data_IF_306617814661
#
_entry.id   IF_306617814661
#
_cell.length_a   1.000
_cell.length_b   1.000
_cell.length_c   1.000
_cell.angle_alpha   90.00
_cell.angle_beta   90.00
_cell.angle_gamma   90.00
#
_symmetry.space_group_name_H-M   'P 1'
#
loop_
_entity.id
_entity.type
_entity.pdbx_description
1 polymer ?
#
# COMPACT_ATOMS: atom_id res chain seq x y z
N UNK A 1 22.94 -2.18 -10.42
CA UNK A 1 21.83 -1.94 -11.13
C UNK A 1 21.52 -0.11 -10.87
N UNK A 2 21.00 0.55 -11.52
CA UNK A 2 20.57 2.24 -11.34
C UNK A 2 19.55 1.89 -10.78
N UNK A 3 19.50 2.05 -9.15
CA UNK A 3 17.78 1.78 -9.20
C UNK A 3 17.45 3.05 -9.37
N UNK A 4 15.92 2.74 -10.23
CA UNK A 4 15.27 3.99 -10.67
C UNK A 4 14.01 4.09 -9.54
N UNK A 5 13.92 5.24 -9.33
CA UNK A 5 13.25 6.22 -8.27
C UNK A 5 11.74 6.38 -8.81
N UNK A 6 11.16 5.21 -8.18
CA UNK A 6 9.61 5.38 -8.23
C UNK A 6 8.75 6.39 -7.95
N UNK A 7 7.36 6.58 -8.79
CA UNK A 7 6.58 7.29 -8.42
C UNK A 7 5.81 7.02 -7.59
N UNK A 8 5.69 7.44 -6.45
CA UNK A 8 4.95 6.69 -5.01
C UNK A 8 3.92 7.62 -4.72
N UNK A 9 2.58 6.83 -4.64
CA UNK A 9 1.55 7.37 -3.57
C UNK A 9 1.19 7.20 -2.20
N UNK A 10 0.99 7.52 -1.22
CA UNK A 10 0.93 7.25 0.24
C UNK A 10 -0.06 7.40 0.60
N UNK A 11 -0.84 6.26 0.21
CA UNK A 11 -2.27 6.05 1.15
C UNK A 11 -2.22 5.99 2.60
N UNK A 12 -3.04 6.76 3.66
CA UNK A 12 -3.37 7.43 5.12
C UNK A 12 -4.56 7.74 5.46
N UNK A 13 -4.45 7.20 6.65
CA UNK A 13 -6.02 7.81 7.23
C UNK A 13 -4.95 9.21 8.24
N UNK A 14 -5.62 10.12 8.02
CA UNK A 14 -4.87 11.22 8.43
C UNK A 14 -4.81 11.57 9.93
N UNK A 15 -5.87 11.41 10.72
CA UNK A 15 -5.94 11.44 12.03
C UNK A 15 -5.32 10.45 13.17
N UNK A 16 -5.35 9.56 12.57
CA UNK A 16 -4.79 8.17 13.52
C UNK A 16 -3.10 8.03 12.69
N UNK A 17 -2.61 8.63 11.49
CA UNK A 17 -1.15 8.03 11.08
C UNK A 17 -0.55 8.59 10.31
N UNK A 18 -0.55 10.08 10.85
CA UNK A 18 0.10 11.33 10.32
C UNK A 18 1.56 11.38 10.65
N UNK A 19 1.87 10.68 11.99
CA UNK A 19 2.88 10.64 12.27
C UNK A 19 4.27 9.58 11.70
N UNK A 20 3.51 8.36 10.80
CA UNK A 20 3.91 7.41 10.24
C UNK A 20 4.68 7.61 8.84
N UNK A 21 3.54 8.83 8.02
CA UNK A 21 3.52 9.40 6.73
C UNK A 21 4.72 10.61 6.88
N UNK A 22 4.84 11.07 8.09
CA UNK A 22 6.14 12.63 8.02
C UNK A 22 7.23 11.76 8.29
N UNK A 23 7.27 10.56 9.02
CA UNK A 23 8.35 9.85 9.32
C UNK A 23 9.44 9.47 7.80
N UNK A 24 8.23 8.50 7.19
CA UNK A 24 8.52 7.72 5.72
C UNK A 24 8.95 9.13 5.08
N UNK A 25 8.26 10.48 4.80
CA UNK A 25 9.15 11.39 3.85
C UNK A 25 9.85 12.21 4.76
N UNK A 26 10.46 12.14 5.86
CA UNK A 26 11.75 12.67 6.48
C UNK A 26 12.49 11.60 6.31
N UNK A 27 12.94 10.55 6.09
CA UNK A 27 13.83 9.43 5.50
C UNK A 27 13.76 9.56 4.17
N UNK A 28 12.98 9.86 3.38
CA UNK A 28 12.70 9.81 1.58
C UNK A 28 13.27 11.67 1.14
N UNK A 29 13.09 12.25 2.05
CA UNK A 29 13.75 13.66 1.72
C UNK A 29 15.12 13.87 2.02
N UNK A 30 15.51 12.89 3.12
CA UNK A 30 16.97 12.72 3.30
C UNK A 30 17.83 11.48 2.24
N UNK A 31 17.14 10.88 2.16
CA UNK A 31 18.14 9.83 0.98
C UNK A 31 17.18 9.16 -0.51
N UNK A 32 16.06 9.80 -0.65
CA UNK A 32 15.65 10.10 -2.33
C UNK A 32 15.58 8.90 -2.71
N UNK A 33 14.46 7.97 -1.95
CA UNK A 33 13.93 6.73 -1.90
C UNK A 33 13.21 6.74 -2.97
N UNK A 34 12.30 7.70 -3.42
CA UNK A 34 10.67 7.71 -4.35
C UNK A 34 10.70 8.76 -4.80
N UNK A 35 9.85 9.16 -5.46
CA UNK A 35 9.04 10.68 -5.93
C UNK A 35 7.99 10.52 -4.98
N UNK A 36 7.45 11.21 -4.27
CA UNK A 36 6.26 11.24 -3.75
C UNK A 36 5.53 12.35 -4.33
N UNK A 37 4.17 11.86 -4.59
CA UNK A 37 3.08 12.46 -5.93
C UNK A 37 1.76 12.43 -4.71
N UNK A 38 1.68 11.81 -3.16
CA UNK A 38 0.45 11.91 -2.41
C UNK A 38 0.10 13.30 -2.75
N UNK A 39 -1.20 13.31 -2.08
CA UNK A 39 -2.08 14.22 -1.27
C UNK A 39 -2.39 14.13 0.05
N UNK A 40 -2.70 14.99 0.44
CA UNK A 40 -2.77 15.23 1.99
C UNK A 40 -4.46 14.72 1.84
N UNK A 41 -5.11 14.09 2.61
CA UNK A 41 -6.62 13.87 2.86
C UNK A 41 -7.32 15.32 3.09
N UNK A 42 -6.64 15.80 3.65
CA UNK A 42 -7.17 17.82 4.07
C UNK A 42 -6.99 18.29 2.65
N UNK A 43 -6.51 18.17 1.71
CA UNK A 43 -6.39 18.96 0.28
C UNK A 43 -6.96 18.34 -0.69
N UNK A 44 -8.15 17.36 -0.15
CA UNK A 44 -9.19 17.06 -1.43
C UNK A 44 -10.34 17.72 -1.29
N UNK A 45 -11.11 18.29 -1.65
CA UNK A 45 -12.51 19.32 -1.54
C UNK A 45 -13.35 18.05 -1.49
N UNK A 46 -14.05 18.09 -0.11
CA UNK A 46 -15.15 16.98 0.15
C UNK A 46 -16.44 17.82 0.23
N UNK A 47 -16.30 19.32 0.65
CA UNK A 47 -17.39 19.68 0.96
C UNK A 47 -18.13 20.54 -0.83
N UNK A 48 -19.27 20.17 -0.66
CA UNK A 48 -20.33 20.42 -1.91
C UNK A 48 -19.96 19.54 -3.18
N UNK A 49 -19.08 18.65 -3.09
CA UNK A 49 -18.97 17.82 -3.94
C UNK A 49 -19.52 16.31 -3.71
N UNK A 50 -20.02 15.62 -4.82
CA UNK A 50 -20.21 14.64 -5.03
C UNK A 50 -19.60 13.43 -4.69
N UNK A 51 -19.97 12.35 -4.39
CA UNK A 51 -18.80 11.39 -4.55
C UNK A 51 -18.23 10.83 -5.50
N UNK A 52 -19.24 10.95 -6.72
CA UNK A 52 -18.63 10.91 -7.95
C UNK A 52 -17.33 12.05 -8.37
N UNK A 53 -17.73 13.44 -7.59
CA UNK A 53 -16.74 14.32 -8.45
C UNK A 53 -15.51 14.13 -7.87
N UNK A 54 -15.55 13.79 -6.44
CA UNK A 54 -14.26 13.68 -5.69
C UNK A 54 -13.47 12.25 -6.30
N UNK A 55 -14.32 10.83 -6.60
CA UNK A 55 -13.24 10.07 -6.89
C UNK A 55 -12.98 10.22 -8.19
N UNK A 56 -13.32 11.46 -9.00
CA UNK A 56 -12.92 11.45 -10.55
C UNK A 56 -11.83 12.43 -10.26
N UNK A 57 -11.59 13.65 -9.34
CA UNK A 57 -10.11 14.00 -8.96
C UNK A 57 -9.09 13.14 -8.37
N UNK A 58 -9.42 12.11 -7.20
CA UNK A 58 -8.56 11.69 -6.80
C UNK A 58 -8.01 10.69 -7.78
N UNK A 59 -8.16 9.98 -9.03
CA UNK A 59 -8.10 9.25 -9.72
C UNK A 59 -7.60 9.83 -11.18
N UNK A 60 -8.09 11.13 -11.29
CA UNK A 60 -7.56 11.76 -12.78
C UNK A 60 -6.49 12.93 -12.36
N UNK A 61 -6.65 13.39 -11.17
CA UNK A 61 -6.01 14.84 -10.84
C UNK A 61 -4.62 14.40 -9.82
N UNK A 62 -4.72 13.53 -9.17
CA UNK A 62 -4.18 13.36 -7.68
C UNK A 62 -3.32 11.61 -8.01
N UNK A 63 -3.85 10.52 -8.56
CA UNK A 63 -3.13 9.21 -8.85
C UNK A 63 -2.81 9.18 -9.85
N UNK A 64 -2.96 9.85 -11.30
CA UNK A 64 -2.66 9.69 -12.33
C UNK A 64 -1.05 9.40 -12.90
N UNK A 65 -0.21 10.01 -12.14
CA UNK A 65 1.56 9.91 -12.15
C UNK A 65 1.89 8.93 -11.66
N UNK A 66 1.15 8.76 -10.42
CA UNK A 66 1.83 7.43 -9.68
C UNK A 66 1.62 5.75 -10.17
N UNK A 67 2.85 5.27 -9.69
CA UNK A 67 3.78 3.84 -10.46
C UNK A 67 3.16 2.89 -8.74
N UNK A 68 3.59 2.92 -7.77
CA UNK A 68 3.47 2.68 -6.82
C UNK A 68 2.27 2.82 -5.74
N UNK A 69 1.37 2.16 -4.91
CA UNK A 69 0.93 2.89 -3.49
C UNK A 69 1.14 2.26 -2.82
N UNK A 70 2.20 3.27 -1.78
CA UNK A 70 2.38 2.59 -0.36
C UNK A 70 1.03 2.53 0.41
N UNK A 71 0.39 1.55 0.96
CA UNK A 71 -0.93 2.07 2.12
C UNK A 71 0.28 1.74 3.82
N UNK A 72 0.30 2.98 4.04
CA UNK A 72 0.26 2.78 5.53
C UNK A 72 -1.15 2.59 6.46
N UNK A 73 -1.37 0.96 6.80
CA UNK A 73 -2.04 0.03 7.03
C UNK A 73 -2.19 0.47 8.83
N UNK A 74 -2.93 1.43 9.45
CA UNK A 74 -3.20 1.51 10.71
C UNK A 74 -4.14 0.99 11.63
N UNK A 75 -4.91 1.44 12.37
CA UNK A 75 -6.09 1.10 12.96
C UNK A 75 -7.38 1.96 11.94
N UNK A 76 -8.45 0.98 11.73
CA UNK A 76 -9.81 1.23 11.55
C UNK A 76 -9.99 1.80 9.96
N UNK A 77 -9.02 1.50 8.94
CA UNK A 77 -9.10 1.32 7.49
C UNK A 77 -10.13 1.02 6.93
N UNK A 78 -10.34 -0.22 7.43
CA UNK A 78 -11.64 -0.79 6.68
C UNK A 78 -12.82 -0.29 6.31
N UNK A 79 -13.12 1.15 7.48
CA UNK A 79 -14.23 1.88 7.30
C UNK A 79 -14.18 3.24 6.68
N UNK A 80 -12.91 3.51 5.82
CA UNK A 80 -12.48 4.80 5.64
C UNK A 80 -13.01 4.60 3.66
N UNK A 81 -13.66 5.46 3.69
CA UNK A 81 -14.36 5.60 2.00
C UNK A 81 -13.17 6.05 1.19
N UNK A 82 -12.16 7.06 1.68
CA UNK A 82 -11.20 7.66 1.14
C UNK A 82 -10.06 7.01 0.97
N UNK A 83 -9.57 5.89 1.73
CA UNK A 83 -9.06 4.78 1.58
C UNK A 83 -9.03 3.91 0.42
N UNK A 84 -10.77 3.42 0.21
CA UNK A 84 -11.39 2.39 -0.57
C UNK A 84 -11.13 2.87 -1.99
N UNK A 85 -11.72 4.17 -2.25
CA UNK A 85 -11.47 5.40 -3.19
C UNK A 85 -10.09 5.21 -3.86
N UNK A 86 -8.74 5.40 -3.01
CA UNK A 86 -7.52 5.25 -3.59
C UNK A 86 -6.92 3.99 -3.52
N UNK A 87 -7.81 3.03 -3.07
CA UNK A 87 -7.12 1.63 -3.48
C UNK A 87 -7.75 1.25 -4.95
N UNK A 88 -9.10 1.60 -4.85
CA UNK A 88 -9.81 1.13 -6.03
C UNK A 88 -8.93 2.02 -7.48
N UNK A 89 -8.61 2.91 -7.08
CA UNK A 89 -7.98 3.76 -8.53
C UNK A 89 -6.32 3.39 -8.89
N UNK A 90 -5.69 3.01 -8.43
CA UNK A 90 -4.78 2.04 -8.14
C UNK A 90 -4.85 0.65 -8.65
N UNK A 91 -5.89 0.06 -8.32
CA UNK A 91 -6.02 -1.25 -8.77
C UNK A 91 -6.62 -1.26 -10.43
N UNK A 92 -7.69 -0.15 -10.55
CA UNK A 92 -8.24 0.46 -11.94
C UNK A 92 -7.43 0.13 -12.90
N UNK A 93 -7.01 -0.59 -13.93
CA UNK A 93 -6.61 -0.17 -15.29
C UNK A 93 -7.21 0.45 -16.17
N UNK A 94 -6.86 1.95 -16.27
CA UNK A 94 -7.65 2.49 -17.42
C UNK A 94 -7.22 2.87 -18.41
N UNK A 95 -7.80 3.81 -19.34
CA UNK A 95 -6.97 4.30 -20.66
C UNK A 95 -5.33 5.87 -20.24
N UNK A 96 -6.25 6.36 -19.42
CA UNK A 96 -5.39 7.75 -18.88
C UNK A 96 -4.26 7.17 -17.36
N UNK A 97 -5.10 6.02 -16.39
CA UNK A 97 -4.37 5.95 -15.39
C UNK A 97 -4.13 4.55 -15.29
N UNK A 98 -3.06 3.95 -15.23
CA UNK A 98 -2.73 2.49 -15.52
C UNK A 98 -2.69 1.88 -14.12
N UNK A 99 -2.88 0.58 -13.70
CA UNK A 99 -2.99 0.08 -12.48
C UNK A 99 -1.56 0.20 -11.84
N UNK A 100 -1.25 0.08 -10.47
CA UNK A 100 -0.25 0.55 -9.83
C UNK A 100 0.19 -0.84 -9.05
N UNK A 101 1.60 -0.90 -8.53
CA UNK A 101 2.06 -1.85 -7.57
C UNK A 101 1.22 -1.49 -6.36
N UNK A 102 0.98 -2.50 -5.21
CA UNK A 102 0.28 -2.06 -3.85
C UNK A 102 1.48 -2.84 -2.94
N UNK A 103 2.20 -1.81 -1.85
CA UNK A 103 3.45 -2.00 -1.23
C UNK A 103 1.98 -1.89 0.55
N UNK A 104 1.82 -2.59 1.08
CA UNK A 104 0.98 -2.25 2.51
C UNK A 104 2.07 -2.68 3.27
N UNK A 105 2.74 -1.09 4.58
CA UNK A 105 2.91 -1.02 5.42
C UNK A 105 2.13 -1.33 6.97
N UNK A 106 2.25 -2.43 7.33
CA UNK A 106 1.08 -2.79 8.78
C UNK A 106 1.90 -1.49 9.70
N UNK A 107 1.19 -0.82 10.34
CA UNK A 107 1.76 0.23 11.34
C UNK A 107 1.68 -0.58 12.68
N UNK A 108 2.29 -0.12 13.81
CA UNK A 108 2.90 -1.09 15.64
C UNK A 108 1.52 -1.40 15.54
N UNK A 109 0.66 -0.90 15.57
CA UNK A 109 -0.87 -0.61 15.92
C UNK A 109 -1.81 -1.70 15.45
N UNK A 110 -1.06 -2.71 14.48
CA UNK A 110 -1.94 -3.59 13.93
C UNK A 110 -1.30 -4.25 13.46
N UNK A 111 0.09 -4.52 13.96
CA UNK A 111 0.88 -5.98 13.91
C UNK A 111 0.22 -6.99 14.00
N UNK A 112 0.75 -7.91 13.15
CA UNK A 112 0.55 -9.25 13.31
C UNK A 112 1.72 -10.04 13.30
N UNK A 113 1.91 -11.20 14.30
CA UNK A 113 3.22 -12.17 14.34
C UNK A 113 3.61 -12.63 12.89
N UNK A 114 2.38 -12.89 12.53
CA UNK A 114 2.88 -13.74 10.84
C UNK A 114 2.90 -12.56 9.79
N UNK A 115 4.31 -12.59 9.12
CA UNK A 115 4.35 -11.92 7.87
C UNK A 115 3.75 -12.34 7.00
N UNK A 116 2.28 -12.09 6.76
CA UNK A 116 1.56 -12.67 5.43
C UNK A 116 2.10 -11.70 4.43
N UNK A 117 3.92 -12.16 3.72
CA UNK A 117 4.24 -12.20 2.80
C UNK A 117 3.73 -12.58 1.21
N UNK A 118 2.91 -11.75 0.65
CA UNK A 118 2.54 -12.52 -0.36
C UNK A 118 3.52 -11.86 -1.17
N UNK A 119 3.62 -13.06 -2.01
CA UNK A 119 3.99 -13.63 -3.49
C UNK A 119 5.68 -13.61 -3.17
N UNK A 120 6.90 -13.89 -3.01
CA UNK A 120 7.56 -14.28 -3.98
C UNK A 120 9.30 -14.39 -3.12
N UNK A 121 9.73 -15.16 -4.04
CA UNK A 121 11.41 -15.29 -3.28
C UNK A 121 12.07 -14.17 -3.14
N UNK A 122 11.57 -13.36 -4.04
CA UNK A 122 12.65 -11.53 -3.79
C UNK A 122 12.66 -10.98 -2.60
N UNK A 123 10.98 -11.10 -1.89
CA UNK A 123 11.31 -10.23 -0.89
C UNK A 123 12.26 -11.46 0.13
N UNK A 124 12.25 -12.45 0.50
CA UNK A 124 12.85 -13.23 0.85
C UNK A 124 14.93 -12.77 0.63
N UNK A 125 14.87 -12.43 -0.19
CA UNK A 125 16.21 -12.02 -0.59
C UNK A 125 16.63 -10.66 0.43
N UNK A 126 15.49 -9.74 0.19
CA UNK A 126 15.99 -8.46 0.52
C UNK A 126 15.95 -8.77 2.22
N UNK A 127 15.65 -9.68 2.64
CA UNK A 127 15.59 -10.06 4.63
C UNK A 127 16.26 -11.32 4.46
N UNK A 128 16.94 -11.75 4.04
CA UNK A 128 17.98 -13.01 3.98
C UNK A 128 19.75 -12.16 3.32
N UNK A 129 19.59 -11.11 2.41
CA UNK A 129 21.00 -10.74 2.50
C UNK A 129 21.51 -9.94 3.52
N UNK A 130 20.47 -9.29 4.66
CA UNK A 130 20.30 -9.27 6.02
C UNK A 130 20.04 -9.92 7.32
N UNK A 131 20.45 -11.23 7.14
CA UNK A 131 20.51 -11.83 8.13
C UNK A 131 19.15 -12.41 8.83
N UNK A 132 18.59 -12.48 8.04
CA UNK A 132 16.96 -12.65 8.62
C UNK A 132 16.38 -14.19 8.39
N UNK A 133 16.55 -15.10 9.51
CA UNK A 133 15.89 -16.30 9.01
C UNK A 133 14.16 -16.04 9.37
N UNK A 134 13.20 -16.79 8.66
CA UNK A 134 11.94 -16.48 9.26
C UNK A 134 10.95 -17.74 8.14
N UNK A 135 10.28 -18.29 8.89
CA UNK A 135 9.66 -19.27 8.21
C UNK A 135 8.72 -19.12 7.48
N UNK A 136 8.63 -19.41 6.33
CA UNK A 136 7.51 -18.90 5.05
C UNK A 136 6.63 -19.89 4.93
N UNK A 137 5.47 -19.51 5.00
CA UNK A 137 4.14 -20.33 4.47
C UNK A 137 3.49 -19.42 3.29
N UNK A 138 2.96 -20.52 2.27
CA UNK A 138 2.29 -19.58 1.38
C UNK A 138 0.90 -19.04 1.83
N UNK A 139 0.72 -17.92 1.38
CA UNK A 139 -0.46 -17.16 1.85
C UNK A 139 -1.98 -17.65 2.13
N UNK A 140 -2.21 -18.03 3.36
CA UNK A 140 -3.28 -18.57 3.74
C UNK A 140 -4.34 -18.13 2.82
N UNK A 141 -5.09 -19.11 2.16
CA UNK A 141 -6.14 -18.13 0.49
C UNK A 141 -7.64 -18.12 1.43
N UNK A 142 -8.12 -18.76 2.33
CA UNK A 142 -9.49 -18.61 2.74
C UNK A 142 -9.28 -17.16 3.56
N UNK A 143 -10.45 -16.42 2.95
CA UNK A 143 -10.99 -15.06 3.10
C UNK A 143 -11.39 -14.98 4.44
N UNK A 144 -11.96 -15.81 5.04
CA UNK A 144 -12.40 -15.41 6.21
C UNK A 144 -10.97 -15.35 7.57
N UNK A 145 -10.33 -16.42 7.13
CA UNK A 145 -8.41 -16.34 7.58
C UNK A 145 -8.40 -15.44 8.08
N UNK A 146 -7.92 -14.87 6.08
CA UNK A 146 -7.28 -13.90 6.23
C UNK A 146 -8.11 -11.99 6.27
N UNK A 147 -9.66 -12.19 6.75
CA UNK A 147 -10.32 -11.29 7.28
C UNK A 147 -9.79 -10.98 8.63
N UNK A 148 -9.90 -12.22 9.55
CA UNK A 148 -9.10 -12.27 10.76
C UNK A 148 -7.87 -11.09 11.12
N UNK A 149 -6.86 -12.07 9.96
CA UNK A 149 -6.34 -11.61 9.97
C UNK A 149 -5.64 -10.17 9.82
N UNK A 150 -6.45 -9.42 8.86
CA UNK A 150 -6.54 -8.67 8.13
C UNK A 150 -7.82 -7.25 8.80
N UNK A 151 -7.82 -7.37 9.91
CA UNK A 151 -9.42 -7.18 10.41
C UNK A 151 -9.48 -5.37 10.39
N UNK A 152 -8.32 -4.79 10.03
CA UNK A 152 -8.11 -3.16 9.96
C UNK A 152 -7.83 -2.86 8.79
N UNK A 153 -7.61 -4.08 7.50
CA UNK A 153 -7.41 -3.07 6.24
C UNK A 153 -9.21 -3.23 5.46
N UNK A 154 -8.57 -2.50 4.89
CA UNK A 154 -9.97 -2.40 3.44
C UNK A 154 -10.09 -3.67 2.80
N UNK A 155 -11.70 -4.35 3.12
CA UNK A 155 -12.32 -5.44 2.51
C UNK A 155 -11.38 -5.67 1.34
N UNK A 156 -11.02 -4.88 0.21
CA UNK A 156 -11.24 -4.68 -1.01
C UNK A 156 -9.84 -5.08 -1.24
N UNK A 157 -8.75 -5.20 -0.21
CA UNK A 157 -7.69 -5.23 -0.28
C UNK A 157 -7.15 -6.40 0.08
N UNK A 158 -8.11 -7.34 1.20
CA UNK A 158 -7.91 -8.07 1.64
C UNK A 158 -8.62 -9.28 0.89
N UNK A 159 -9.29 -9.13 -0.22
CA UNK A 159 -10.26 -10.16 -1.09
C UNK A 159 -9.54 -10.14 -2.12
N UNK A 160 -8.11 -9.44 -2.61
CA UNK A 160 -7.32 -9.11 -3.97
C UNK A 160 -5.98 -10.00 -2.83
N UNK A 161 -5.45 -10.02 -1.67
CA UNK A 161 -4.40 -10.64 -1.65
C UNK A 161 -4.95 -12.46 -1.71
N UNK A 162 -6.17 -12.58 -1.49
CA UNK A 162 -6.00 -14.28 -1.51
C UNK A 162 -6.12 -14.36 -3.08
N UNK A 163 -6.27 -13.63 -4.06
CA UNK A 163 -6.08 -14.36 -5.81
C UNK A 163 -4.97 -14.48 -5.73
N UNK A 164 -4.70 -15.45 -6.87
CA UNK A 164 -3.59 -16.33 -7.45
C UNK A 164 -2.72 -15.57 -8.11
N UNK A 165 -3.69 -14.55 -9.29
CA UNK A 165 -3.13 -13.66 -9.75
C UNK A 165 -2.59 -12.61 -9.74
N UNK A 166 -2.18 -11.99 -8.43
CA UNK A 166 -2.30 -10.98 -7.34
C UNK A 166 -0.92 -10.64 -6.73
N UNK A 167 -0.11 -10.34 -6.46
CA UNK A 167 1.11 -10.01 -5.59
C UNK A 167 0.78 -8.56 -4.52
N UNK A 168 0.60 -8.46 -3.47
CA UNK A 168 0.61 -7.17 -2.74
C UNK A 168 1.43 -7.73 -1.17
N UNK A 169 2.85 -6.79 -1.51
CA UNK A 169 3.47 -7.15 -0.26
C UNK A 169 2.74 -6.51 1.11
N UNK A 170 2.97 -7.04 1.96
CA UNK A 170 2.36 -7.13 3.72
C UNK A 170 4.15 -7.24 4.06
N UNK A 171 4.19 -5.72 4.60
CA UNK A 171 5.77 -5.60 5.80
C UNK A 171 4.88 -4.95 7.11
N UNK A 172 6.02 -5.11 7.95
CA UNK A 172 5.97 -4.56 9.11
C UNK A 172 6.66 -3.26 9.86
N UNK A 173 5.90 -1.94 9.56
CA UNK A 173 6.41 -1.06 10.17
C UNK A 173 7.98 -1.24 10.98
N UNK A 174 7.52 -1.82 12.20
CA UNK A 174 9.02 -2.35 12.99
C UNK A 174 9.81 -3.27 12.77
N UNK A 175 9.91 -4.02 11.40
CA UNK A 175 10.68 -4.54 10.87
C UNK A 175 11.34 -3.71 9.97
N UNK A 176 10.94 -2.77 9.25
CA UNK A 176 11.52 -2.01 8.41
C UNK A 176 12.31 -0.94 9.16
N UNK A 177 12.22 -0.88 10.27
CA UNK A 177 12.93 0.20 10.73
C UNK A 177 13.64 -0.36 12.39
N UNK A 178 13.98 -1.52 12.21
CA UNK A 178 14.50 -2.28 13.49
C UNK A 178 16.18 -2.51 13.30
N UNK A 179 16.71 -1.73 12.03
CA UNK A 179 18.18 -1.62 11.91
C UNK A 179 18.35 -0.94 11.58
N UNK A 180 17.64 0.57 11.59
CA UNK A 180 18.06 2.11 11.67
C UNK A 180 17.45 2.36 10.31
N UNK A 181 17.27 3.54 9.68
CA UNK A 181 17.05 4.46 8.69
C UNK A 181 17.54 3.85 7.25
N UNK A 182 18.99 3.83 7.15
CA UNK A 182 19.52 3.43 5.80
C UNK A 182 19.43 1.84 5.73
N UNK A 183 19.33 1.10 6.86
CA UNK A 183 18.50 -0.30 5.88
C UNK A 183 17.38 -0.41 5.61
N UNK A 184 16.22 0.55 6.39
CA UNK A 184 14.92 0.57 6.01
C UNK A 184 14.55 1.96 5.35
N UNK A 185 15.45 2.26 3.83
CA UNK A 185 15.89 2.78 3.08
C UNK A 185 15.92 1.98 2.11
N UNK A 186 16.89 1.31 2.04
CA UNK A 186 17.19 -0.12 0.88
C UNK A 186 16.18 -0.89 1.25
N UNK A 187 15.91 -1.48 1.98
CA UNK A 187 14.10 -2.19 2.06
C UNK A 187 12.78 -1.63 1.49
N UNK A 188 13.06 -0.31 1.67
CA UNK A 188 11.77 0.22 0.80
C UNK A 188 12.36 0.52 -0.58
N UNK A 189 13.44 0.51 -0.85
CA UNK A 189 13.48 1.11 -2.35
C UNK A 189 13.35 -0.28 -2.80
N UNK A 190 13.83 -1.72 -2.89
CA UNK A 190 13.45 -2.88 -3.00
C UNK A 190 12.28 -3.68 -3.14
N UNK A 191 11.50 -2.75 -1.71
CA UNK A 191 10.03 -3.44 -1.55
C UNK A 191 8.97 -2.55 -2.99
N UNK A 192 9.40 -0.89 -3.11
CA UNK A 192 8.78 -0.13 -4.06
C UNK A 192 9.34 -0.49 -5.59
N UNK A 193 10.37 -1.11 -5.96
CA UNK A 193 10.67 -1.78 -7.12
C UNK A 193 9.84 -2.88 -7.58
N UNK A 194 9.86 -4.29 -6.65
CA UNK A 194 9.27 -5.33 -6.36
C UNK A 194 7.57 -4.78 -6.59
N UNK A 195 7.30 -4.51 -6.12
CA UNK A 195 5.83 -3.98 -6.23
C UNK A 195 5.65 -2.86 -8.18
N UNK A 196 6.62 -2.10 -7.87
CA UNK A 196 6.31 -1.63 -9.76
C UNK A 196 6.05 -2.78 -10.51
N UNK A 197 7.06 -3.55 -10.01
CA UNK A 197 7.68 -4.48 -11.11
C UNK A 197 6.33 -5.52 -11.77
N UNK A 198 5.38 -5.65 -10.63
CA UNK A 198 4.33 -6.60 -10.68
C UNK A 198 3.51 -6.16 -10.77
N UNK A 199 3.12 -4.76 -10.99
CA UNK A 199 2.15 -4.32 -11.22
C UNK A 199 1.14 -4.37 -12.84
N UNK A 200 1.92 -4.90 -13.53
CA UNK A 200 1.56 -4.94 -15.05
C UNK A 200 0.92 -6.57 -14.78
N UNK A 201 1.39 -7.56 -13.94
CA UNK A 201 1.03 -9.09 -13.88
C UNK A 201 -0.14 -9.33 -13.13
N UNK A 202 -0.40 -8.24 -12.00
CA UNK A 202 -1.25 -8.39 -11.11
C UNK A 202 -2.64 -8.10 -11.84
N UNK A 203 -3.47 -8.86 -11.79
CA UNK A 203 -5.05 -8.71 -12.13
C UNK A 203 -6.03 -8.51 -11.17
N UNK A 204 -6.10 -7.29 -10.59
CA UNK A 204 -7.54 -6.97 -9.44
C UNK A 204 -8.75 -7.18 -9.75
N UNK A 205 -9.04 -7.62 -8.81
CA UNK A 205 -10.62 -7.25 -8.96
C UNK A 205 -11.09 -6.37 -8.18
N UNK A 206 -11.89 -5.03 -9.12
CA UNK A 206 -12.46 -4.04 -8.58
C UNK A 206 -13.96 -4.01 -8.41
N UNK A 207 -14.35 -5.20 -8.90
CA UNK A 207 -15.74 -5.02 -9.08
C UNK A 207 -16.36 -4.87 -8.02
N UNK A 208 -16.37 -4.97 -6.80
CA UNK A 208 -16.81 -4.77 -5.53
C UNK A 208 -17.20 -3.33 -5.38
N UNK A 209 -18.72 -2.62 -4.98
CA UNK A 209 -19.07 -1.32 -5.09
C UNK A 209 -17.85 -0.29 -4.22
N UNK A 210 -17.85 0.39 -4.74
CA UNK A 210 -17.33 1.90 -3.90
C UNK A 210 -17.75 2.07 -2.47
N UNK A 211 -17.11 2.59 -1.60
CA UNK A 211 -17.78 2.96 -0.52
C UNK A 211 -18.40 4.41 -0.22
N UNK A 212 -20.09 4.44 -0.10
CA UNK A 212 -20.46 5.85 -0.17
C UNK A 212 -20.60 6.58 1.18
N UNK A 213 -20.90 8.10 1.25
CA UNK A 213 -21.30 8.38 2.41
C UNK A 213 -21.91 7.50 3.46
N UNK A 214 -21.53 7.74 4.63
CA UNK A 214 -22.72 7.19 5.41
C UNK A 214 -23.82 8.31 5.87
N UNK A 215 -24.93 7.85 5.28
CA UNK A 215 -26.00 8.93 5.78
C UNK A 215 -26.35 9.25 7.25
#
# INVERSE_FOLDING_TARGET
>A
MENKIHKVYISFKYTENKRYREALTELNDRIRIFEDWSVFEGDIPDKGLTDEQIRRTIRDEYIREATVLILLNGKKMYDSKFIDWELHAAMYDGEKNKKMGILVINLPEVKHEDCDLSHSGEIENIYLENGEFRTWSPVEKQYDIQRERHKNAPTRLVKNLIRDNVAINFVQWEELFKRGDSIAADRIVSLVDSAFKRRKQNDYDVSDKLMGRKV
#
